data_IF_644409180528
#
_entry.id   IF_644409180528
#
_cell.length_a   1.000
_cell.length_b   1.000
_cell.length_c   1.000
_cell.angle_alpha   90.00
_cell.angle_beta   90.00
_cell.angle_gamma   90.00
#
_symmetry.space_group_name_H-M   'P 1'
#
loop_
_entity.id
_entity.type
_entity.pdbx_description
1 polymer ?
#
# COMPACT_ATOMS: atom_id res chain seq x y z
N UNK A 1 41.83 17.37 86.65
CA UNK A 1 40.21 17.00 86.21
C UNK A 1 39.47 18.11 85.17
N UNK A 2 39.06 18.30 83.78
CA UNK A 2 38.42 19.08 83.38
C UNK A 2 37.58 18.88 82.06
N UNK A 3 36.31 18.17 82.18
CA UNK A 3 35.49 18.84 81.26
C UNK A 3 35.81 18.69 79.86
N UNK A 4 35.19 17.63 79.53
CA UNK A 4 35.22 17.18 77.56
C UNK A 4 33.78 18.28 77.08
N UNK A 5 34.29 18.65 75.56
CA UNK A 5 33.04 19.24 74.69
C UNK A 5 32.23 18.69 73.98
N UNK A 6 30.64 19.51 74.20
CA UNK A 6 29.98 18.35 73.43
C UNK A 6 30.06 18.93 71.91
N UNK A 7 29.66 17.69 71.13
CA UNK A 7 29.43 17.89 70.00
C UNK A 7 28.12 17.69 68.98
N UNK A 8 27.65 18.25 68.46
CA UNK A 8 26.35 19.04 68.38
C UNK A 8 26.51 17.91 66.38
N UNK A 9 25.61 17.14 66.44
CA UNK A 9 25.84 16.39 64.65
C UNK A 9 23.99 16.76 64.14
N UNK A 10 24.09 17.56 63.43
CA UNK A 10 22.83 18.03 62.63
C UNK A 10 22.53 16.91 61.59
N UNK A 11 21.06 16.54 61.66
CA UNK A 11 20.48 15.42 60.97
C UNK A 11 19.87 16.00 60.01
N UNK A 12 20.60 15.55 58.53
CA UNK A 12 20.22 15.91 57.34
C UNK A 12 19.06 15.04 56.58
N UNK A 13 18.09 16.20 56.86
CA UNK A 13 16.39 15.32 56.06
C UNK A 13 16.99 15.24 54.59
N UNK A 14 16.82 13.76 53.99
CA UNK A 14 17.19 13.95 52.27
C UNK A 14 15.56 13.13 52.30
N UNK A 15 14.87 14.51 51.68
CA UNK A 15 13.22 13.81 50.98
C UNK A 15 13.85 13.43 49.71
N UNK A 16 13.11 11.94 49.39
CA UNK A 16 13.23 11.12 48.16
C UNK A 16 12.41 11.66 46.95
N UNK A 17 12.38 11.94 45.80
CA UNK A 17 11.56 12.47 45.10
C UNK A 17 11.00 11.01 44.15
N UNK A 18 10.15 10.17 44.53
CA UNK A 18 10.03 9.30 43.48
C UNK A 18 9.08 10.12 42.26
N UNK A 19 9.84 9.96 41.06
CA UNK A 19 9.46 10.21 39.62
C UNK A 19 8.42 8.94 39.74
N UNK A 20 7.46 9.36 39.29
CA UNK A 20 6.05 8.19 38.72
C UNK A 20 6.87 7.80 37.12
N UNK A 21 7.07 7.08 36.76
CA UNK A 21 7.05 6.96 35.29
C UNK A 21 5.54 6.17 35.16
N UNK A 22 4.72 6.99 33.90
CA UNK A 22 3.61 6.97 33.83
C UNK A 22 3.89 6.15 32.59
N UNK A 23 3.50 4.87 32.96
CA UNK A 23 3.78 3.94 31.32
C UNK A 23 2.17 4.24 30.39
N UNK A 24 2.81 4.87 29.57
CA UNK A 24 2.00 4.80 27.98
C UNK A 24 1.19 3.36 28.14
N UNK A 25 0.47 3.03 28.26
CA UNK A 25 0.11 1.56 27.27
C UNK A 25 -0.46 2.38 25.69
N UNK A 26 0.69 1.93 25.26
CA UNK A 26 0.64 1.62 23.58
C UNK A 26 -1.42 0.62 23.35
N UNK A 27 -2.47 1.61 22.97
CA UNK A 27 -3.74 1.06 23.02
C UNK A 27 -3.57 0.67 20.93
N UNK A 28 -2.89 -0.43 21.04
CA UNK A 28 -3.24 -1.28 19.92
C UNK A 28 -4.64 -2.07 19.71
N UNK A 29 -5.29 -1.52 19.36
CA UNK A 29 -6.20 -2.08 19.06
C UNK A 29 -6.43 -3.67 18.24
N UNK A 30 -6.62 -4.51 19.06
CA UNK A 30 -6.58 -6.12 17.86
C UNK A 30 -7.42 -5.55 16.42
N UNK A 31 -6.13 -6.09 15.58
CA UNK A 31 -6.58 -6.17 14.08
C UNK A 31 -7.37 -7.00 13.97
N UNK A 32 -9.05 -6.77 13.64
CA UNK A 32 -10.22 -7.44 13.84
C UNK A 32 -9.21 -8.85 12.28
N UNK A 33 -9.38 -10.19 12.51
CA UNK A 33 -8.93 -10.59 11.51
C UNK A 33 -10.19 -11.41 10.76
N UNK A 34 -10.27 -11.31 9.86
CA UNK A 34 -10.77 -11.93 8.80
C UNK A 34 -11.96 -12.83 9.77
N UNK A 35 -12.94 -13.22 9.44
CA UNK A 35 -13.72 -14.98 10.14
C UNK A 35 -13.48 -16.03 8.67
N UNK A 36 -14.14 -16.95 8.93
CA UNK A 36 -13.68 -17.95 8.20
C UNK A 36 -14.63 -18.14 6.90
N UNK A 37 -15.68 -17.16 7.17
CA UNK A 37 -17.26 -16.91 5.71
C UNK A 37 -16.07 -15.83 4.98
N UNK A 38 -15.62 -14.88 5.53
CA UNK A 38 -14.29 -14.16 4.92
C UNK A 38 -13.78 -14.05 4.19
N UNK A 39 -12.63 -15.35 4.82
CA UNK A 39 -11.62 -15.86 3.80
C UNK A 39 -12.35 -16.88 2.79
N UNK A 40 -13.72 -17.48 3.13
CA UNK A 40 -13.74 -18.42 2.15
C UNK A 40 -14.54 -17.29 1.04
N UNK A 41 -15.06 -16.12 1.36
CA UNK A 41 -15.26 -15.33 0.19
C UNK A 41 -14.15 -14.73 -0.36
N UNK A 42 -12.96 -14.67 0.13
CA UNK A 42 -11.99 -14.26 -0.70
C UNK A 42 -11.47 -15.18 -1.65
N UNK A 43 -11.83 -16.14 -1.31
CA UNK A 43 -11.08 -17.54 -1.79
C UNK A 43 -11.91 -17.81 -2.98
N UNK A 44 -12.70 -17.60 -3.40
CA UNK A 44 -14.34 -17.70 -4.38
C UNK A 44 -14.05 -16.92 -5.26
N UNK A 45 -13.57 -15.48 -4.88
CA UNK A 45 -12.77 -14.05 -5.66
C UNK A 45 -11.88 -14.02 -6.52
N UNK A 46 -10.95 -15.03 -6.08
CA UNK A 46 -9.49 -15.33 -6.36
C UNK A 46 -9.85 -16.35 -7.66
N UNK A 47 -10.80 -17.54 -7.19
CA UNK A 47 -10.75 -18.51 -8.13
C UNK A 47 -11.94 -18.27 -9.14
N UNK A 48 -12.29 -17.18 -8.96
CA UNK A 48 -13.42 -17.13 -10.21
C UNK A 48 -13.06 -16.67 -11.70
N UNK A 49 -14.21 -17.67 -12.26
CA UNK A 49 -14.01 -17.86 -13.65
C UNK A 49 -13.88 -16.97 -14.26
N UNK A 50 -14.20 -15.86 -13.59
CA UNK A 50 -14.37 -14.48 -14.84
C UNK A 50 -12.69 -13.75 -14.77
N UNK A 51 -12.06 -14.56 -14.08
CA UNK A 51 -11.01 -13.71 -13.94
C UNK A 51 -10.09 -14.00 -15.49
N UNK A 52 -9.17 -13.30 -15.82
CA UNK A 52 -8.60 -13.29 -17.06
C UNK A 52 -7.74 -14.69 -16.92
N UNK A 53 -7.42 -15.21 -17.48
CA UNK A 53 -6.15 -16.57 -18.03
C UNK A 53 -4.71 -15.85 -17.57
N UNK A 54 -4.62 -14.36 -18.33
CA UNK A 54 -3.57 -13.55 -18.64
C UNK A 54 -3.15 -13.08 -16.42
N UNK A 55 -4.20 -12.61 -15.82
CA UNK A 55 -4.24 -12.40 -14.70
C UNK A 55 -4.03 -13.66 -13.84
N UNK A 56 -4.57 -14.44 -14.28
CA UNK A 56 -4.59 -15.56 -12.92
C UNK A 56 -3.09 -16.17 -12.94
N UNK A 57 -2.63 -16.40 -14.05
CA UNK A 57 -1.20 -16.89 -14.65
C UNK A 57 0.10 -16.11 -13.79
N UNK A 58 -0.61 -15.12 -13.06
CA UNK A 58 0.15 -13.96 -12.40
C UNK A 58 -0.17 -13.97 -11.03
N UNK A 59 -0.99 -15.06 -10.48
CA UNK A 59 -1.04 -15.23 -8.92
C UNK A 59 0.11 -15.72 -8.48
N UNK A 60 0.81 -16.79 -9.10
CA UNK A 60 2.22 -17.16 -8.37
C UNK A 60 2.93 -16.10 -8.20
N UNK A 61 2.91 -15.04 -8.58
CA UNK A 61 3.84 -13.69 -8.33
C UNK A 61 3.67 -12.67 -7.87
N UNK A 62 1.93 -12.98 -7.33
CA UNK A 62 1.31 -11.64 -6.68
C UNK A 62 0.54 -11.76 -5.35
N UNK A 63 0.64 -13.19 -4.85
CA UNK A 63 0.42 -14.01 -4.03
C UNK A 63 -1.51 -13.21 -3.41
N UNK A 64 -2.12 -13.57 -4.27
CA UNK A 64 -3.38 -12.50 -3.96
C UNK A 64 -3.86 -12.40 -2.19
N UNK A 65 -4.30 -14.13 -2.18
CA UNK A 65 -4.78 -14.01 -1.03
C UNK A 65 -3.69 -14.04 0.20
N UNK A 66 -2.60 -13.87 0.12
CA UNK A 66 -1.56 -13.59 0.87
C UNK A 66 -1.00 -12.53 1.76
N UNK A 67 -1.35 -11.54 0.19
CA UNK A 67 -1.61 -9.98 0.03
C UNK A 67 -2.54 -9.14 0.78
N UNK A 68 -3.64 -9.73 0.40
CA UNK A 68 -5.13 -9.23 0.86
C UNK A 68 -5.18 -9.85 2.17
N UNK A 69 -4.83 -10.85 2.30
CA UNK A 69 -5.18 -11.36 4.14
C UNK A 69 -4.23 -10.51 5.40
N UNK A 70 -2.92 -10.23 4.48
CA UNK A 70 -1.72 -9.26 5.27
C UNK A 70 -2.45 -8.09 5.35
N UNK A 71 -3.05 -7.59 4.13
CA UNK A 71 -3.96 -6.12 4.71
C UNK A 71 -5.30 -6.09 4.90
N UNK A 72 -5.58 -7.14 5.59
CA UNK A 72 -6.89 -7.48 6.49
C UNK A 72 -8.10 -7.25 5.54
N UNK A 73 -7.72 -7.08 4.08
CA UNK A 73 -9.13 -7.14 3.14
C UNK A 73 -10.24 -7.66 3.78
N UNK A 74 -11.63 -7.24 3.70
CA UNK A 74 -13.35 -7.79 4.44
C UNK A 74 -14.21 -7.33 3.34
N UNK A 75 -15.19 -8.33 3.08
CA UNK A 75 -15.94 -7.92 2.11
C UNK A 75 -16.56 -6.91 2.49
N UNK A 76 -17.02 -6.81 3.59
CA UNK A 76 -18.28 -5.86 3.96
C UNK A 76 -17.09 -3.65 3.98
N UNK A 77 -15.75 -4.01 3.41
CA UNK A 77 -15.39 -2.31 3.89
C UNK A 77 -15.79 -1.51 2.82
N UNK A 78 -15.41 -0.33 2.92
CA UNK A 78 -15.50 0.76 1.92
C UNK A 78 -13.73 0.50 1.74
N UNK A 79 -13.42 0.28 0.34
CA UNK A 79 -12.10 -0.24 -0.25
C UNK A 79 -12.07 0.90 -1.33
N UNK A 80 -10.53 1.38 -1.46
CA UNK A 80 -10.41 1.99 -2.54
C UNK A 80 -8.61 1.09 -2.88
N UNK A 81 -9.03 1.15 -4.42
CA UNK A 81 -7.90 0.77 -4.86
C UNK A 81 -7.17 1.66 -6.03
N UNK A 82 -6.20 1.97 -5.79
CA UNK A 82 -5.86 3.46 -6.09
C UNK A 82 -4.42 3.00 -7.36
N UNK A 83 -4.81 3.67 -8.81
CA UNK A 83 -4.86 3.63 -10.47
C UNK A 83 -4.28 2.28 -10.70
N UNK A 84 -5.58 1.77 -10.53
CA UNK A 84 -5.63 -0.12 -10.46
C UNK A 84 -5.09 -0.64 -12.23
N UNK A 85 -4.36 0.53 -13.28
CA UNK A 85 -4.25 -0.08 -14.78
C UNK A 85 -5.22 -0.84 -15.21
N UNK A 86 -4.51 -2.04 -15.91
CA UNK A 86 -5.74 -2.87 -16.64
C UNK A 86 -6.86 -3.51 -15.50
N UNK A 87 -6.93 -3.57 -14.42
CA UNK A 87 -7.59 -4.25 -13.10
C UNK A 87 -7.32 -5.67 -12.88
N UNK A 88 -6.16 -5.33 -12.42
CA UNK A 88 -5.92 -6.80 -11.92
C UNK A 88 -6.38 -7.22 -10.29
N UNK A 89 -6.38 -6.61 -9.47
CA UNK A 89 -7.05 -6.73 -8.31
C UNK A 89 -8.63 -6.36 -8.62
N UNK A 90 -8.74 -5.41 -9.43
CA UNK A 90 -10.26 -5.16 -9.59
C UNK A 90 -10.78 -6.48 -9.54
N UNK A 91 -10.65 -7.26 -10.49
CA UNK A 91 -10.94 -9.07 -10.67
C UNK A 91 -11.36 -9.28 -9.55
N UNK A 92 -10.64 -9.30 -8.50
CA UNK A 92 -10.94 -9.69 -7.24
C UNK A 92 -11.78 -8.77 -6.19
N UNK A 93 -11.09 -7.50 -6.32
CA UNK A 93 -12.01 -6.80 -5.34
C UNK A 93 -12.98 -6.37 -4.96
N UNK A 94 -13.47 -6.16 -6.73
CA UNK A 94 -14.59 -5.52 -7.24
C UNK A 94 -16.11 -6.73 -6.62
N UNK A 95 -15.83 -7.59 -7.34
CA UNK A 95 -16.77 -8.99 -6.95
C UNK A 95 -17.01 -9.33 -5.26
N UNK A 96 -15.36 -9.29 -4.34
CA UNK A 96 -15.35 -9.91 -2.70
C UNK A 96 -16.62 -8.36 -2.12
N UNK A 97 -16.44 -7.39 -2.80
CA UNK A 97 -16.64 -6.10 -1.87
C UNK A 97 -18.62 -6.28 -2.35
N UNK A 98 -19.23 -6.65 -3.72
CA UNK A 98 -19.93 -6.07 -4.46
C UNK A 98 -21.27 -6.35 -3.03
N UNK A 99 -21.43 -7.56 -2.45
CA UNK A 99 -22.53 -7.90 -1.56
C UNK A 99 -22.87 -6.97 -0.12
N UNK A 100 -21.58 -6.12 0.27
CA UNK A 100 -21.43 -5.98 1.22
C UNK A 100 -20.73 -5.02 2.31
N UNK A 101 -19.82 -4.17 1.14
CA UNK A 101 -19.16 -3.26 0.80
C UNK A 101 -19.11 -2.60 -0.03
N UNK A 102 -17.94 -1.73 -0.20
CA UNK A 102 -18.29 -0.61 -1.68
C UNK A 102 -16.53 -0.84 -2.04
N UNK A 103 -16.61 -0.51 -3.39
CA UNK A 103 -15.45 -0.82 -4.12
C UNK A 103 -15.61 0.44 -5.18
N UNK A 104 -13.84 1.29 -4.48
CA UNK A 104 -13.82 2.28 -5.29
C UNK A 104 -12.80 2.16 -6.28
N UNK A 105 -12.25 2.85 -7.42
CA UNK A 105 -11.27 2.79 -8.41
C UNK A 105 -10.41 4.34 -8.30
N UNK A 106 -9.75 4.60 -8.32
CA UNK A 106 -9.24 6.32 -8.54
C UNK A 106 -8.26 5.66 -9.76
N UNK A 107 -8.62 6.70 -10.28
CA UNK A 107 -8.09 6.97 -12.10
C UNK A 107 -7.71 8.61 -12.03
N UNK A 108 -6.32 8.83 -12.62
CA UNK A 108 -5.67 9.85 -12.88
C UNK A 108 -6.69 10.79 -14.01
N UNK A 109 -6.95 11.73 -14.19
CA UNK A 109 -7.17 13.01 -14.97
C UNK A 109 -6.08 13.21 -15.80
N UNK A 110 -6.97 12.30 -17.47
CA UNK A 110 -5.63 12.52 -18.46
C UNK A 110 -5.60 14.06 -18.50
N UNK A 111 -5.98 15.47 -18.17
CA UNK A 111 -5.96 16.59 -18.92
C UNK A 111 -5.32 17.16 -17.26
N UNK A 112 -5.20 16.22 -16.16
CA UNK A 112 -4.23 17.10 -15.18
C UNK A 112 -2.85 16.54 -14.74
N UNK A 113 -2.75 15.45 -15.99
CA UNK A 113 -1.01 15.33 -15.86
C UNK A 113 -0.38 15.82 -17.03
N UNK A 114 0.96 15.75 -16.83
CA UNK A 114 1.91 16.36 -17.92
C UNK A 114 1.85 16.03 -19.14
N UNK A 115 1.79 16.71 -20.15
CA UNK A 115 1.70 16.30 -21.68
C UNK A 115 1.80 15.04 -22.24
N UNK A 116 3.15 14.53 -21.47
CA UNK A 116 4.30 13.91 -22.29
C UNK A 116 3.34 12.30 -21.79
N UNK A 117 2.69 12.44 -20.57
CA UNK A 117 2.17 11.05 -19.81
C UNK A 117 0.65 10.88 -20.28
N UNK A 118 0.17 11.84 -21.26
CA UNK A 118 -1.31 11.75 -21.36
C UNK A 118 -2.31 10.78 -21.57
N UNK A 119 -1.48 10.40 -22.88
CA UNK A 119 -1.51 9.61 -24.12
C UNK A 119 -1.89 7.86 -23.07
N UNK A 120 -0.66 7.88 -22.20
CA UNK A 120 -0.62 6.96 -21.37
C UNK A 120 -1.98 6.79 -20.67
N UNK A 121 -2.35 7.74 -19.77
CA UNK A 121 -3.02 7.78 -18.86
C UNK A 121 -4.81 7.96 -19.97
N UNK A 122 -4.55 8.26 -20.43
CA UNK A 122 -6.01 7.48 -21.43
C UNK A 122 -5.88 6.26 -21.94
N UNK A 123 -5.14 5.97 -22.29
CA UNK A 123 -5.31 4.47 -22.47
C UNK A 123 -4.72 3.16 -21.16
N UNK A 124 -4.70 3.57 -20.20
CA UNK A 124 -4.80 3.06 -19.15
C UNK A 124 -6.57 3.36 -18.66
N UNK A 125 -7.12 4.40 -18.59
CA UNK A 125 -8.18 4.42 -18.17
C UNK A 125 -9.37 3.60 -19.29
N UNK A 126 -9.06 3.92 -20.27
CA UNK A 126 -9.75 3.10 -21.68
C UNK A 126 -10.07 1.98 -21.11
N UNK A 127 -8.71 1.37 -21.00
CA UNK A 127 -8.41 -0.29 -20.33
C UNK A 127 -9.23 -0.69 -19.54
N UNK A 128 -9.57 0.39 -18.15
CA UNK A 128 -9.90 0.18 -17.10
C UNK A 128 -11.52 0.08 -17.37
N UNK A 129 -12.08 1.15 -18.20
CA UNK A 129 -13.49 1.26 -18.47
C UNK A 129 -14.00 0.15 -19.03
N UNK A 130 -13.00 -0.12 -20.49
CA UNK A 130 -13.14 -1.23 -21.07
C UNK A 130 -13.39 -2.62 -19.97
N UNK A 131 -12.83 -2.84 -19.08
CA UNK A 131 -12.93 -4.13 -18.19
C UNK A 131 -14.40 -3.74 -17.64
N UNK A 132 -14.24 -2.85 -16.96
CA UNK A 132 -15.61 -3.01 -15.91
C UNK A 132 -16.94 -2.90 -17.05
N UNK A 133 -16.83 -2.33 -18.33
CA UNK A 133 -18.39 -2.77 -19.36
C UNK A 133 -18.07 -4.37 -19.53
N UNK A 134 -17.07 -4.97 -19.34
CA UNK A 134 -17.31 -6.45 -19.88
C UNK A 134 -18.09 -7.70 -19.05
N UNK A 135 -17.93 -6.77 -18.13
CA UNK A 135 -19.16 -8.08 -16.97
C UNK A 135 -19.86 -7.17 -15.51
N UNK A 136 -20.77 -6.44 -16.50
CA UNK A 136 -21.59 -5.55 -15.86
C UNK A 136 -22.11 -6.28 -14.75
N UNK A 137 -22.47 -7.54 -14.50
CA UNK A 137 -23.15 -8.38 -13.39
C UNK A 137 -21.96 -8.21 -11.97
N UNK A 138 -20.44 -7.98 -12.29
CA UNK A 138 -19.87 -8.15 -11.05
C UNK A 138 -19.22 -6.63 -10.93
N UNK A 139 -19.33 -5.86 -12.07
CA UNK A 139 -18.51 -4.46 -12.25
C UNK A 139 -19.86 -3.29 -11.87
N UNK A 140 -20.77 -3.14 -12.38
CA UNK A 140 -21.91 -2.09 -12.03
C UNK A 140 -22.28 -1.83 -11.00
N UNK A 141 -21.59 -2.19 -9.71
CA UNK A 141 -21.46 -1.26 -8.34
C UNK A 141 -20.06 -0.58 -8.36
N UNK A 142 -19.16 -1.07 -9.27
CA UNK A 142 -17.76 -0.47 -8.60
C UNK A 142 -18.23 1.68 -9.15
N UNK A 143 -17.12 2.61 -7.88
CA UNK A 143 -17.45 3.83 -8.48
C UNK A 143 -16.01 4.14 -8.99
N UNK A 144 -15.65 4.59 -10.13
CA UNK A 144 -14.92 5.31 -10.24
C UNK A 144 -14.47 6.71 -10.05
N UNK A 145 -13.64 7.05 -9.56
CA UNK A 145 -13.20 8.65 -9.32
C UNK A 145 -11.88 8.78 -10.01
N UNK A 146 -11.69 9.81 -10.92
CA UNK A 146 -10.89 11.13 -11.83
C UNK A 146 -10.42 11.80 -10.82
N UNK A 147 -9.10 12.35 -11.14
CA UNK A 147 -8.34 13.00 -9.44
C UNK A 147 -7.19 13.76 -10.50
N UNK A 148 -7.01 14.91 -10.22
CA UNK A 148 -5.60 15.52 -10.36
C UNK A 148 -4.78 14.98 -9.53
N UNK A 149 -3.58 14.42 -9.81
CA UNK A 149 -2.74 13.65 -8.77
C UNK A 149 -1.72 14.56 -7.78
N UNK A 150 -1.48 15.81 -8.62
CA UNK A 150 -1.09 17.22 -7.78
C UNK A 150 -1.67 17.41 -6.77
N UNK A 151 -3.04 17.21 -6.55
CA UNK A 151 -4.35 17.72 -5.38
C UNK A 151 -5.21 16.83 -5.47
N UNK A 152 -4.68 15.54 -5.25
CA UNK A 152 -5.83 14.09 -4.82
C UNK A 152 -7.33 14.77 -4.23
N UNK A 153 -8.05 14.76 -4.38
CA UNK A 153 -9.07 13.71 -3.39
C UNK A 153 -9.79 13.10 -3.38
N UNK A 154 -9.59 11.97 -3.17
CA UNK A 154 -10.26 10.09 -2.71
C UNK A 154 -11.36 10.25 -2.65
N UNK A 155 -12.26 11.14 -1.62
CA UNK A 155 -13.36 11.02 -1.55
C UNK A 155 -13.50 11.75 -0.23
N UNK A 156 -14.95 11.55 0.75
CA UNK A 156 -15.01 12.49 1.82
C UNK A 156 -13.88 11.65 3.11
N UNK A 157 -13.20 12.53 3.63
CA UNK A 157 -12.39 12.37 5.06
C UNK A 157 -13.32 11.58 5.70
N UNK A 158 -12.01 10.39 6.35
CA UNK A 158 -12.65 9.48 6.84
C UNK A 158 -13.89 8.45 6.44
N UNK A 159 -14.02 8.28 5.12
CA UNK A 159 -14.80 7.66 4.47
C UNK A 159 -14.85 6.09 4.11
N UNK A 160 -13.58 5.81 3.99
CA UNK A 160 -12.63 4.87 3.66
C UNK A 160 -12.17 3.72 5.31
N UNK A 161 -12.23 2.50 4.79
CA UNK A 161 -12.04 1.63 6.24
C UNK A 161 -10.49 1.14 5.35
N UNK A 162 -10.16 1.19 4.18
CA UNK A 162 -8.92 0.38 3.58
C UNK A 162 -8.74 1.22 2.63
N UNK A 163 -7.30 1.33 2.14
CA UNK A 163 -7.12 1.83 0.84
C UNK A 163 -5.78 1.70 0.44
N UNK A 164 -5.41 0.42 -0.87
CA UNK A 164 -4.43 -0.46 -1.29
C UNK A 164 -4.14 0.51 -2.56
N UNK A 165 -2.72 0.52 -2.86
CA UNK A 165 -1.68 0.63 -4.03
C UNK A 165 -0.76 -0.52 -4.29
N UNK A 166 -0.57 -0.68 -5.70
CA UNK A 166 -0.12 -1.29 -6.12
C UNK A 166 0.69 -1.33 -7.58
N UNK A 167 2.14 -1.10 -6.81
CA UNK A 167 2.97 -0.28 -7.87
C UNK A 167 2.78 0.94 -8.46
N UNK A 168 2.63 1.53 -7.73
CA UNK A 168 2.24 3.14 -7.96
C UNK A 168 2.91 4.45 -7.24
N UNK A 169 3.94 3.55 -6.33
CA UNK A 169 4.68 4.78 -5.31
C UNK A 169 5.51 5.22 -6.39
N UNK A 170 6.63 4.63 -7.16
CA UNK A 170 7.52 4.97 -7.79
C UNK A 170 7.07 5.77 -9.05
N UNK A 171 5.85 5.90 -9.59
CA UNK A 171 4.85 6.95 -10.62
C UNK A 171 5.14 8.40 -9.70
N UNK A 172 4.74 8.01 -8.32
CA UNK A 172 4.36 9.37 -7.90
C UNK A 172 5.77 9.97 -7.28
N UNK A 173 6.85 9.80 -7.46
CA UNK A 173 8.23 10.03 -6.86
C UNK A 173 9.05 10.66 -8.41
N UNK A 174 8.49 9.86 -9.23
CA UNK A 174 9.12 10.47 -10.81
C UNK A 174 7.79 11.36 -11.08
N UNK A 175 6.76 11.54 -10.71
CA UNK A 175 6.71 13.10 -11.30
C UNK A 175 6.24 14.35 -9.70
N UNK A 176 6.78 13.85 -8.90
CA UNK A 176 7.11 14.93 -7.42
C UNK A 176 5.62 14.28 -6.78
N UNK A 177 4.83 13.62 -6.93
CA UNK A 177 3.60 13.46 -6.03
C UNK A 177 3.04 12.79 -5.02
N UNK A 178 4.15 12.38 -4.19
CA UNK A 178 4.32 11.32 -3.18
C UNK A 178 4.00 11.85 -2.09
N UNK A 179 4.21 12.73 -1.94
CA UNK A 179 3.54 13.41 -0.84
C UNK A 179 2.01 14.20 -0.80
N UNK A 180 1.86 14.08 -2.09
CA UNK A 180 0.22 15.05 -2.31
C UNK A 180 -0.92 13.56 -1.95
N UNK A 181 -0.28 12.18 -2.65
CA UNK A 181 -1.44 11.38 -2.78
C UNK A 181 -0.99 10.48 -1.14
N UNK A 182 0.04 10.37 -0.70
CA UNK A 182 -0.55 10.15 1.20
C UNK A 182 -1.01 10.55 1.91
N UNK A 183 -1.06 12.11 1.89
CA UNK A 183 -1.88 13.43 2.41
C UNK A 183 -3.36 12.52 2.15
N UNK A 184 -3.73 12.25 0.73
CA UNK A 184 -4.76 12.60 0.59
C UNK A 184 -5.02 10.63 0.98
N UNK A 185 -4.54 9.65 1.21
CA UNK A 185 -4.45 8.64 1.29
C UNK A 185 -4.82 8.88 2.79
N UNK A 186 -4.36 9.61 3.82
CA UNK A 186 -4.56 9.66 5.14
C UNK A 186 -5.35 10.40 5.56
N UNK A 187 -6.07 11.56 4.40
CA UNK A 187 -7.22 11.87 4.77
C UNK A 187 -9.11 11.56 4.25
N UNK A 188 -8.66 10.51 3.35
CA UNK A 188 -10.15 9.61 3.70
C UNK A 188 -9.80 8.63 4.25
N UNK A 189 -8.90 7.75 4.82
CA UNK A 189 -8.89 6.72 5.88
C UNK A 189 -9.68 7.37 7.25
N UNK A 190 -10.73 6.53 8.16
CA UNK A 190 -11.21 6.34 8.63
C UNK A 190 -9.82 6.30 10.15
N UNK A 191 -10.03 6.90 11.33
CA UNK A 191 -9.04 7.03 12.27
C UNK A 191 -9.10 4.87 12.65
N UNK A 192 -7.99 4.09 12.49
CA UNK A 192 -7.83 3.20 12.81
C UNK A 192 -7.84 2.28 11.27
N UNK A 193 -7.98 2.97 9.97
CA UNK A 193 -7.96 2.47 8.34
C UNK A 193 -6.59 2.04 8.24
N UNK A 194 -6.52 0.94 7.24
CA UNK A 194 -5.48 0.15 6.73
C UNK A 194 -5.41 1.05 5.18
N UNK A 195 -3.53 1.37 5.28
CA UNK A 195 -2.95 1.46 3.96
C UNK A 195 -2.32 0.55 3.59
N UNK A 196 -2.46 0.11 2.14
CA UNK A 196 -1.92 -1.68 1.79
C UNK A 196 -0.94 -0.91 0.85
N UNK A 197 0.47 -1.04 0.84
CA UNK A 197 1.48 -0.70 -0.06
C UNK A 197 2.08 -1.89 -0.18
N UNK A 198 1.99 -2.16 -1.98
CA UNK A 198 3.28 -3.23 -2.50
C UNK A 198 3.58 -2.32 -3.78
N UNK A 199 4.96 -2.08 -3.62
CA UNK A 199 6.16 -1.34 -5.13
C UNK A 199 7.37 -2.54 -5.15
N UNK A 200 7.85 -1.85 -5.73
CA UNK A 200 9.33 -2.81 -6.03
C UNK A 200 10.18 -2.10 -5.55
N UNK A 201 11.15 -3.17 -4.94
CA UNK A 201 11.88 -2.71 -3.84
C UNK A 201 13.53 -2.81 -4.33
N UNK A 202 13.78 -1.75 -4.29
CA UNK A 202 15.65 -1.44 -4.18
C UNK A 202 16.45 -1.92 -3.24
N UNK A 203 17.28 -1.98 -3.16
CA UNK A 203 18.49 -2.43 -2.46
C UNK A 203 18.63 -1.10 -1.21
N UNK A 204 18.58 -1.74 -0.02
CA UNK A 204 18.53 -0.50 0.96
C UNK A 204 19.96 0.45 0.87
N UNK A 205 19.69 1.46 1.19
CA UNK A 205 20.71 2.76 1.25
C UNK A 205 20.92 2.70 -0.23
N UNK A 206 19.67 2.46 -1.31
CA UNK A 206 20.07 2.78 -2.96
C UNK A 206 19.50 4.35 -2.86
N UNK A 207 20.20 5.11 -3.67
CA UNK A 207 19.81 6.75 -4.44
C UNK A 207 18.84 6.32 -5.04
N UNK A 208 17.53 6.56 -5.26
CA UNK A 208 16.59 6.39 -5.88
C UNK A 208 15.50 7.65 -6.39
N UNK A 209 14.85 7.86 -7.63
CA UNK A 209 13.92 8.53 -7.71
C UNK A 209 12.89 8.21 -8.50
N UNK A 210 12.60 6.70 -8.65
CA UNK A 210 11.19 6.18 -8.91
C UNK A 210 12.04 5.99 -10.78
N UNK A 211 12.67 6.39 -11.40
CA UNK A 211 12.58 6.70 -12.75
C UNK A 211 12.94 4.97 -13.15
N UNK A 212 14.01 4.42 -12.37
CA UNK A 212 13.88 2.50 -13.16
C UNK A 212 12.98 2.05 -12.48
N UNK A 213 11.89 2.43 -11.21
CA UNK A 213 10.71 1.60 -11.38
C UNK A 213 10.67 1.12 -9.83
N UNK A 214 12.09 1.34 -9.39
CA UNK A 214 12.35 1.05 -7.34
C UNK A 214 12.69 2.23 -6.84
N UNK A 215 12.06 1.48 -5.66
CA UNK A 215 11.99 2.62 -4.61
C UNK A 215 12.72 2.04 -3.43
N UNK A 216 13.74 2.43 -2.94
CA UNK A 216 13.86 1.28 -1.17
C UNK A 216 12.63 1.75 -0.11
N UNK A 217 12.36 0.81 0.68
CA UNK A 217 11.75 0.05 1.73
C UNK A 217 11.54 1.75 2.52
N UNK A 218 12.75 2.08 3.04
CA UNK A 218 12.46 2.87 4.22
C UNK A 218 11.99 3.91 3.29
N UNK A 219 12.41 4.83 2.42
CA UNK A 219 11.87 5.93 1.37
C UNK A 219 10.10 5.97 1.46
N UNK A 220 9.77 4.44 1.13
CA UNK A 220 7.95 4.65 1.16
C UNK A 220 7.88 4.45 2.62
N UNK A 221 8.02 3.90 3.42
CA UNK A 221 7.91 4.17 5.26
C UNK A 221 8.27 5.75 5.41
N UNK A 222 9.17 6.65 5.31
CA UNK A 222 9.04 7.50 4.95
C UNK A 222 8.20 8.84 4.49
N UNK A 223 7.63 8.63 3.32
CA UNK A 223 6.85 9.06 3.02
C UNK A 223 5.47 8.64 3.41
N UNK A 224 4.80 8.12 3.87
CA UNK A 224 3.65 7.48 4.54
C UNK A 224 3.90 8.08 6.09
N UNK A 225 4.97 7.62 6.95
CA UNK A 225 5.00 8.61 7.75
C UNK A 225 5.01 10.03 8.07
N UNK A 226 5.34 10.73 6.60
CA UNK A 226 5.38 12.22 6.88
C UNK A 226 4.13 12.71 6.67
N UNK A 227 2.84 11.87 5.87
CA UNK A 227 1.39 11.90 6.07
C UNK A 227 0.62 11.42 7.40
N UNK A 228 1.64 10.91 8.27
CA UNK A 228 0.47 11.13 9.74
C UNK A 228 0.48 9.37 9.76
N UNK A 229 0.86 8.61 8.94
CA UNK A 229 0.63 7.00 8.97
C UNK A 229 1.65 6.19 10.12
N UNK A 230 1.16 5.39 10.98
CA UNK A 230 2.04 4.39 11.45
C UNK A 230 2.61 3.35 10.50
N UNK A 231 4.16 2.92 10.19
CA UNK A 231 4.03 1.54 9.66
C UNK A 231 3.56 0.33 11.03
N UNK A 232 2.30 -0.31 10.70
CA UNK A 232 1.87 -1.44 11.62
C UNK A 232 2.90 -2.87 11.56
N UNK A 233 3.29 -3.05 10.25
CA UNK A 233 3.52 -4.61 9.39
C UNK A 233 4.24 -4.25 8.60
N UNK A 234 5.20 -5.46 7.87
CA UNK A 234 5.96 -5.82 6.81
C UNK A 234 5.81 -7.14 6.29
N UNK A 235 5.92 -7.53 5.17
CA UNK A 235 5.72 -8.63 4.92
C UNK A 235 6.68 -9.28 3.19
N UNK A 236 7.59 -10.34 3.23
CA UNK A 236 7.90 -10.92 2.17
C UNK A 236 7.53 -11.65 1.18
N UNK A 237 6.30 -11.33 1.45
CA UNK A 237 5.03 -12.46 0.62
C UNK A 237 5.11 -12.22 -0.90
N UNK A 238 5.54 -10.45 -1.55
CA UNK A 238 6.24 -10.50 -2.87
C UNK A 238 7.38 -10.21 -2.77
N UNK A 239 8.01 -11.25 -2.50
CA UNK A 239 9.78 -10.59 -2.40
C UNK A 239 10.52 -12.03 -3.38
N UNK A 240 11.41 -11.27 -4.85
CA UNK A 240 11.96 -12.09 -5.47
C UNK A 240 13.12 -12.06 -5.28
N UNK A 241 14.09 -13.10 -4.62
CA UNK A 241 15.55 -13.28 -4.83
C UNK A 241 16.20 -13.02 -5.82
N UNK A 242 15.57 -13.71 -7.21
CA UNK A 242 16.36 -13.42 -8.36
C UNK A 242 16.03 -11.94 -9.13
N UNK A 243 15.67 -11.09 -8.30
CA UNK A 243 15.82 -9.64 -9.26
C UNK A 243 16.51 -8.92 -8.69
N UNK A 244 17.67 -9.26 -9.59
CA UNK A 244 19.09 -8.08 -9.27
C UNK A 244 18.75 -6.24 -8.70
N UNK A 245 17.49 -5.95 -9.51
CA UNK A 245 17.08 -4.53 -9.51
C UNK A 245 17.95 -3.80 -10.52
N UNK A 246 19.33 -4.32 -10.77
CA UNK A 246 19.54 -3.58 -12.36
C UNK A 246 19.41 -3.93 -13.42
N UNK A 247 18.60 -3.71 -14.31
CA UNK A 247 17.73 -3.39 -15.43
C UNK A 247 17.80 -3.06 -16.47
N UNK A 248 18.41 -2.97 -18.04
CA UNK A 248 18.40 -1.85 -19.03
C UNK A 248 17.16 -0.57 -18.97
N UNK A 249 16.47 -1.61 -18.62
CA UNK A 249 15.06 0.00 -19.03
C UNK A 249 14.24 -0.58 -17.32
N UNK A 250 15.26 -0.64 -16.34
CA UNK A 250 14.53 -0.68 -14.91
C UNK A 250 13.38 -2.09 -14.79
N UNK A 251 12.54 -1.63 -13.87
CA UNK A 251 11.67 -2.93 -13.61
C UNK A 251 10.68 -2.98 -14.82
N UNK A 252 10.65 -2.58 -15.60
CA UNK A 252 10.22 -2.73 -16.85
C UNK A 252 10.75 -3.95 -17.85
N UNK A 253 11.81 -3.80 -18.08
CA UNK A 253 12.67 -5.13 -18.70
C UNK A 253 12.13 -6.43 -18.17
N UNK A 254 11.35 -6.19 -16.72
CA UNK A 254 11.23 -7.83 -15.87
C UNK A 254 9.26 -7.91 -16.69
N UNK A 255 8.81 -9.32 -16.47
CA UNK A 255 6.97 -9.34 -16.40
C UNK A 255 6.34 -8.33 -15.68
N UNK A 256 4.91 -8.08 -16.24
CA UNK A 256 4.62 -8.53 -17.17
C UNK A 256 5.12 -7.60 -18.75
N UNK A 257 5.94 -6.43 -18.40
CA UNK A 257 5.72 -5.39 -19.71
C UNK A 257 6.90 -5.93 -20.52
N UNK A 258 7.99 -6.28 -20.13
CA UNK A 258 9.34 -6.92 -20.98
C UNK A 258 9.18 -6.01 -22.23
N UNK A 259 9.67 -4.70 -21.39
CA UNK A 259 10.03 -3.91 -22.48
C UNK A 259 11.15 -3.96 -23.48
N UNK A 260 12.41 -5.09 -23.24
CA UNK A 260 13.02 -5.22 -24.37
C UNK A 260 12.37 -6.07 -25.33
N UNK A 261 11.17 -6.57 -25.71
CA UNK A 261 10.58 -7.33 -26.48
C UNK A 261 10.49 -8.58 -26.32
N UNK A 262 11.25 -9.37 -27.76
CA UNK A 262 12.23 -10.56 -27.40
C UNK A 262 13.79 -10.57 -27.45
N UNK A 263 14.23 -9.43 -27.03
CA UNK A 263 15.97 -9.65 -27.08
C UNK A 263 15.55 -10.53 -25.65
N UNK A 264 16.39 -11.27 -25.38
CA UNK A 264 16.60 -12.16 -24.43
C UNK A 264 15.78 -12.36 -23.24
N UNK A 265 14.65 -12.85 -24.30
CA UNK A 265 13.33 -12.45 -23.07
C UNK A 265 12.98 -14.16 -22.50
N UNK A 266 13.93 -14.96 -22.48
CA UNK A 266 13.66 -16.39 -22.05
C UNK A 266 14.88 -15.91 -20.57
N UNK A 267 15.68 -14.98 -20.34
CA UNK A 267 16.22 -14.53 -19.12
C UNK A 267 15.33 -13.81 -18.42
N UNK A 268 14.62 -12.61 -19.13
CA UNK A 268 13.60 -12.19 -17.85
C UNK A 268 12.47 -12.82 -17.36
N UNK A 269 11.77 -13.94 -18.66
CA UNK A 269 10.97 -14.38 -17.78
C UNK A 269 11.38 -15.48 -17.23
N UNK A 270 12.56 -16.12 -17.12
CA UNK A 270 12.97 -16.46 -15.81
C UNK A 270 13.24 -16.32 -14.14
N UNK A 271 13.11 -14.52 -14.33
CA UNK A 271 13.37 -14.02 -13.13
C UNK A 271 12.05 -14.06 -12.89
N UNK A 272 10.83 -14.09 -13.39
CA UNK A 272 9.87 -13.37 -12.87
C UNK A 272 9.31 -12.09 -12.83
N UNK A 273 8.17 -11.71 -11.83
CA UNK A 273 7.76 -10.46 -11.21
C UNK A 273 8.96 -9.89 -10.31
N UNK A 274 9.76 -8.55 -10.69
CA UNK A 274 9.94 -8.00 -9.64
C UNK A 274 9.79 -8.26 -8.41
N UNK A 275 11.14 -8.08 -6.99
CA UNK A 275 11.15 -7.94 -5.98
C UNK A 275 10.59 -6.60 -5.67
N UNK A 276 9.53 -7.23 -4.46
CA UNK A 276 8.20 -5.87 -4.21
C UNK A 276 8.45 -6.16 -2.34
N UNK A 277 8.42 -4.54 -1.85
CA UNK A 277 8.09 -4.80 -0.61
C UNK A 277 6.74 -4.92 -0.33
N UNK A 278 6.18 -5.17 0.62
CA UNK A 278 4.97 -5.41 1.21
C UNK A 278 4.33 -4.95 2.19
N UNK A 279 3.96 -3.58 2.42
CA UNK A 279 3.49 -2.74 3.46
C UNK A 279 2.52 -2.49 4.27
N UNK A 280 2.21 -2.81 5.37
CA UNK A 280 0.89 -2.18 5.80
C UNK A 280 0.68 -1.27 7.42
N UNK A 281 0.27 -0.02 6.82
CA UNK A 281 0.43 1.18 7.72
C UNK A 281 -1.31 1.12 8.12
N UNK A 282 -1.38 2.29 9.66
CA UNK A 282 -2.18 2.39 10.07
C UNK A 282 -2.94 3.82 10.12
N UNK A 283 -4.28 4.40 9.81
CA UNK A 283 -4.38 5.74 10.47
C UNK A 283 -4.49 5.45 11.87
N UNK A 284 -3.41 6.27 12.86
CA UNK A 284 -3.93 6.39 14.29
C UNK A 284 -5.18 7.11 14.86
N UNK A 285 -5.89 6.01 15.67
CA UNK A 285 -6.86 6.20 16.07
C UNK A 285 -7.28 7.91 17.05
N UNK A 286 -6.05 8.54 17.20
CA UNK A 286 -6.52 10.14 17.50
C UNK A 286 -7.99 10.74 17.75
#
# INVERSE_FOLDING_TARGET
>A
MPRTPRLFIALALCAGLTAAAATLAADTAPVVLPSSADSAALDAAIAGAWRSPANTARDKYRHPKDTLQFFGVRPDQSLIEITPGAGWYTEILAPLLRARGHYFGIIEDPDSVAPASRTETERANNQYDAKLAMRPDLYALTQVRSIDPAAPVLGPPGSADVVLTFRNVHNWVMGNRQAAMFKAMYAVLKPGGTLGVVDHRANPGAATDGMHGYLTEQQVIDYATAAGFKLEAKSEINANPKDSKDWPKGVWTLPPTLALGSADRAKYVAVGESDRMTLRFVKPKN
#
